data_IF_267355439273
#
_entry.id   IF_267355439273
#
_cell.length_a   1.000
_cell.length_b   1.000
_cell.length_c   1.000
_cell.angle_alpha   90.00
_cell.angle_beta   90.00
_cell.angle_gamma   90.00
#
_symmetry.space_group_name_H-M   'P 1'
#
loop_
_entity.id
_entity.type
_entity.pdbx_description
1 polymer ?
#
# COMPACT_ATOMS: atom_id res chain seq x y z
N UNK A 1 1.17 9.09 -18.13
CA UNK A 1 1.16 7.04 -18.30
C UNK A 1 2.43 6.78 -17.44
N UNK A 2 2.89 6.93 -16.49
CA UNK A 2 3.58 6.42 -15.66
C UNK A 2 3.54 5.01 -14.70
N UNK A 3 2.34 4.70 -14.12
CA UNK A 3 2.42 4.03 -13.38
C UNK A 3 2.05 2.58 -13.37
N UNK A 4 2.27 2.48 -14.85
CA UNK A 4 2.02 0.82 -15.81
C UNK A 4 4.10 0.83 -16.03
N UNK A 5 4.61 1.22 -16.08
CA UNK A 5 5.77 1.21 -16.31
C UNK A 5 6.67 0.28 -15.39
N UNK A 6 7.52 -0.71 -15.80
CA UNK A 6 8.53 -1.53 -14.96
C UNK A 6 9.17 -0.58 -13.65
N UNK A 7 9.57 0.32 -14.03
CA UNK A 7 10.46 0.82 -13.72
C UNK A 7 10.09 1.55 -12.41
N UNK A 8 8.32 2.22 -12.68
CA UNK A 8 7.68 2.65 -11.40
C UNK A 8 7.75 1.66 -10.19
N UNK A 9 7.46 0.63 -10.79
CA UNK A 9 6.95 -0.91 -9.80
C UNK A 9 8.47 -1.20 -9.25
N UNK A 10 9.78 -1.35 -9.94
CA UNK A 10 10.84 -1.56 -9.28
C UNK A 10 11.50 -0.46 -8.07
N UNK A 11 11.44 0.72 -8.36
CA UNK A 11 11.39 1.79 -7.47
C UNK A 11 10.77 1.54 -6.42
N UNK A 12 9.61 1.67 -6.36
CA UNK A 12 8.56 1.45 -4.99
C UNK A 12 8.88 0.03 -4.81
N UNK A 13 9.37 -0.96 -5.33
CA UNK A 13 10.15 -2.44 -4.72
C UNK A 13 11.24 -2.08 -3.44
N UNK A 14 12.12 -1.51 -4.23
CA UNK A 14 13.60 -1.07 -3.90
C UNK A 14 13.12 -0.21 -2.31
N UNK A 15 12.41 0.61 -2.61
CA UNK A 15 12.05 1.72 -1.37
C UNK A 15 11.28 1.07 -0.46
N UNK A 16 10.21 -0.08 -0.42
CA UNK A 16 9.90 -1.09 0.45
C UNK A 16 10.69 -1.76 1.20
N UNK A 17 11.28 -2.54 0.31
CA UNK A 17 12.48 -3.48 0.92
C UNK A 17 13.69 -2.95 1.39
N UNK A 18 14.13 -1.62 1.07
CA UNK A 18 14.84 -0.49 1.86
C UNK A 18 14.31 0.08 3.86
N UNK A 19 13.25 0.45 3.32
CA UNK A 19 12.45 0.31 4.92
C UNK A 19 12.23 -0.90 5.42
N UNK A 20 11.37 -1.80 4.91
CA UNK A 20 11.82 -3.14 5.29
C UNK A 20 12.72 -3.48 6.17
N UNK A 21 13.74 -3.30 6.00
CA UNK A 21 15.50 -3.81 6.52
C UNK A 21 15.28 -2.90 8.07
N UNK A 22 14.94 -1.55 7.45
CA UNK A 22 15.55 -0.54 8.73
C UNK A 22 14.31 -0.51 10.10
N UNK A 23 13.11 -0.34 9.31
CA UNK A 23 12.48 -0.06 10.34
C UNK A 23 12.18 -1.37 11.46
N UNK A 24 12.18 -1.60 12.35
CA UNK A 24 12.03 -2.79 13.41
C UNK A 24 10.38 -3.11 13.08
N UNK A 25 9.53 -3.97 13.55
CA UNK A 25 8.58 -4.45 13.82
C UNK A 25 7.75 -4.51 12.72
N UNK A 26 6.31 -3.65 13.22
CA UNK A 26 5.39 -2.99 11.65
C UNK A 26 5.20 -2.09 11.20
N UNK A 27 5.48 -2.38 9.89
CA UNK A 27 5.22 -1.04 8.54
C UNK A 27 3.79 -1.19 8.22
N UNK A 28 2.93 -0.51 7.97
CA UNK A 28 1.74 -0.19 7.23
C UNK A 28 1.91 -0.03 5.61
N UNK A 29 1.68 -0.06 4.67
CA UNK A 29 1.62 0.08 2.96
C UNK A 29 0.42 0.17 2.93
N UNK A 30 -0.06 1.47 2.56
CA UNK A 30 -1.07 1.81 2.00
C UNK A 30 -1.21 2.41 0.47
N UNK A 31 -1.85 1.61 -0.27
CA UNK A 31 -2.23 2.11 -1.80
C UNK A 31 -3.07 3.01 -1.78
N UNK A 32 -3.33 3.60 -3.24
CA UNK A 32 -4.74 4.20 -3.49
C UNK A 32 -5.56 3.64 -3.80
N UNK A 33 -5.87 2.21 -4.33
CA UNK A 33 -6.89 1.17 -4.62
C UNK A 33 -6.27 0.03 -4.77
N UNK A 34 -7.29 -0.65 -4.74
CA UNK A 34 -7.08 -2.10 -4.94
C UNK A 34 -6.36 -2.56 -6.14
N UNK A 35 -6.91 -1.94 -7.16
CA UNK A 35 -6.58 -2.58 -8.37
C UNK A 35 -4.78 -2.12 -8.48
N UNK A 36 -4.78 -0.70 -8.10
CA UNK A 36 -2.85 -0.12 -7.96
C UNK A 36 -2.47 -1.72 -6.88
N UNK A 37 -2.50 -2.21 -5.82
CA UNK A 37 -1.92 -2.83 -5.12
C UNK A 37 -1.75 -4.20 -5.86
N UNK A 38 -3.04 -4.72 -6.02
CA UNK A 38 -3.19 -6.17 -6.89
C UNK A 38 -1.91 -5.95 -7.92
N UNK A 39 -2.23 -4.68 -8.75
CA UNK A 39 -1.05 -5.19 -10.09
C UNK A 39 0.58 -5.12 -9.50
N UNK A 40 0.91 -3.74 -8.73
CA UNK A 40 2.29 -3.85 -8.03
C UNK A 40 2.89 -4.93 -7.61
N UNK A 41 1.72 -5.97 -6.36
CA UNK A 41 2.23 -7.31 -6.10
C UNK A 41 2.29 -8.06 -6.80
N UNK A 42 1.25 -8.20 -8.52
CA UNK A 42 2.08 -9.18 -9.21
C UNK A 42 3.02 -8.72 -9.76
N UNK A 43 3.46 -7.51 -10.13
CA UNK A 43 4.44 -7.23 -10.80
C UNK A 43 5.87 -7.23 -9.63
N UNK A 44 5.50 -7.11 -8.56
CA UNK A 44 6.99 -7.94 -7.87
C UNK A 44 7.17 -9.21 -7.55
N UNK A 45 6.02 -10.70 -7.61
CA UNK A 45 6.39 -11.98 -7.71
C UNK A 45 6.90 -11.76 -9.46
N UNK A 46 6.97 -10.59 -10.53
CA UNK A 46 7.38 -12.00 -11.65
C UNK A 46 8.95 -10.55 -12.00
N UNK A 47 8.67 -9.60 -11.62
CA UNK A 47 9.79 -9.11 -11.61
C UNK A 47 10.96 -9.58 -10.66
N UNK A 48 12.46 -9.72 -11.35
CA UNK A 48 13.57 -9.52 -10.21
C UNK A 48 14.32 -8.79 -10.32
N UNK A 49 15.27 -8.91 -9.45
CA UNK A 49 16.38 -7.82 -9.05
C UNK A 49 17.84 -8.29 -10.29
N UNK A 50 17.44 -7.15 -11.36
CA UNK A 50 18.65 -7.67 -12.71
C UNK A 50 19.86 -7.43 -11.65
N UNK A 51 20.46 -6.58 -10.79
CA UNK A 51 21.23 -6.16 -10.58
C UNK A 51 22.02 -7.13 -9.83
N UNK A 52 21.29 -8.24 -9.28
CA UNK A 52 21.95 -9.60 -8.64
C UNK A 52 22.14 -10.47 -9.79
N UNK A 53 22.95 -10.77 -10.22
CA UNK A 53 23.78 -11.91 -11.10
C UNK A 53 23.82 -13.07 -10.25
N UNK A 54 23.51 -12.95 -8.81
CA UNK A 54 23.84 -14.46 -8.33
C UNK A 54 22.34 -15.07 -7.75
N UNK A 55 21.38 -13.89 -7.42
CA UNK A 55 19.68 -14.30 -6.62
C UNK A 55 18.79 -14.31 -7.84
N UNK A 56 18.23 -15.39 -8.33
CA UNK A 56 17.05 -15.42 -9.08
C UNK A 56 16.30 -14.64 -8.09
N UNK A 57 15.81 -14.21 -6.99
CA UNK A 57 14.81 -13.93 -6.55
C UNK A 57 14.15 -12.87 -7.16
N UNK A 58 12.53 -13.25 -6.61
CA UNK A 58 11.75 -11.57 -7.34
C UNK A 58 11.95 -10.57 -6.25
N UNK A 59 11.38 -9.73 -6.39
CA UNK A 59 11.31 -8.37 -5.07
C UNK A 59 10.02 -8.79 -4.51
N UNK A 60 9.29 -9.98 -4.72
CA UNK A 60 8.29 -10.06 -3.43
C UNK A 60 9.06 -10.92 -2.73
N UNK A 61 9.85 -12.09 -2.92
CA UNK A 61 10.80 -12.94 -1.96
C UNK A 61 11.39 -12.13 -1.49
N UNK A 62 12.48 -10.94 -2.06
CA UNK A 62 13.19 -10.44 -1.04
C UNK A 62 12.00 -9.62 -0.23
N UNK A 63 11.04 -8.79 -0.37
CA UNK A 63 10.25 -8.47 0.97
C UNK A 63 9.84 -9.44 1.87
N UNK A 64 9.53 -10.81 1.49
CA UNK A 64 9.32 -12.00 2.30
C UNK A 64 10.12 -12.03 3.34
N UNK A 65 11.48 -12.32 3.06
CA UNK A 65 12.77 -12.59 3.33
C UNK A 65 12.93 -11.05 4.34
N UNK A 66 12.42 -10.52 4.30
CA UNK A 66 12.67 -9.54 5.13
C UNK A 66 11.68 -9.20 6.34
N UNK A 67 10.36 -9.17 5.75
CA UNK A 67 9.53 -9.40 6.85
C UNK A 67 7.95 -9.73 6.37
N UNK A 68 7.02 -10.64 7.05
CA UNK A 68 5.97 -11.63 7.25
C UNK A 68 5.16 -10.36 6.26
N UNK A 69 4.76 -10.88 5.02
CA UNK A 69 4.39 -9.82 4.24
C UNK A 69 2.47 -10.40 4.55
N UNK A 70 1.70 -9.24 4.57
CA UNK A 70 0.53 -9.30 5.08
C UNK A 70 -0.57 -8.39 4.13
N UNK A 71 -1.52 -9.41 3.18
CA UNK A 71 -2.18 -7.95 2.47
C UNK A 71 -3.67 -8.00 2.61
N UNK A 72 -4.26 -6.97 2.88
CA UNK A 72 -5.73 -6.72 3.16
C UNK A 72 -6.79 -7.59 1.97
N UNK A 73 -7.47 -8.27 2.67
CA UNK A 73 -8.71 -9.22 2.09
C UNK A 73 -9.56 -8.24 1.46
N UNK A 74 -10.49 -8.66 0.20
CA UNK A 74 -11.32 -8.33 -0.68
C UNK A 74 -12.27 -8.41 0.16
N UNK A 75 -12.87 -9.21 1.28
CA UNK A 75 -13.88 -9.60 1.90
C UNK A 75 -14.01 -9.50 3.34
N UNK A 76 -14.79 -8.69 4.32
CA UNK A 76 -14.87 -8.51 5.97
C UNK A 76 -14.48 -9.22 6.47
N UNK A 77 -14.82 -10.74 5.81
CA UNK A 77 -15.28 -11.85 6.49
C UNK A 77 -13.70 -12.21 7.20
N UNK A 78 -12.42 -12.28 6.49
CA UNK A 78 -10.93 -12.27 6.55
C UNK A 78 -10.18 -11.55 7.23
N UNK A 79 -10.93 -10.48 7.36
CA UNK A 79 -9.65 -9.41 7.89
C UNK A 79 -9.46 -9.47 9.29
N UNK A 80 -10.57 -10.20 9.96
CA UNK A 80 -9.85 -10.67 11.69
C UNK A 80 -9.09 -11.58 11.45
N UNK A 81 -8.90 -12.41 10.90
CA UNK A 81 -7.47 -13.67 10.93
C UNK A 81 -6.42 -12.78 10.37
N UNK A 82 -6.85 -12.09 9.11
CA UNK A 82 -5.53 -11.52 8.55
C UNK A 82 -4.73 -10.44 9.37
N UNK A 83 -5.25 -9.43 10.25
CA UNK A 83 -4.93 -8.49 11.03
C UNK A 83 -4.58 -9.51 12.34
N UNK A 84 -5.12 -11.05 13.00
CA UNK A 84 -4.19 -11.41 13.98
C UNK A 84 -2.86 -11.77 13.55
N UNK A 85 -2.91 -11.92 12.04
CA UNK A 85 -1.41 -13.07 11.35
C UNK A 85 -0.44 -11.87 11.78
N UNK A 86 -1.04 -10.62 11.21
CA UNK A 86 0.18 -9.47 11.00
C UNK A 86 0.75 -8.98 12.62
N UNK A 87 -0.40 -8.88 13.55
CA UNK A 87 0.09 -8.29 15.01
C UNK A 87 1.12 -9.39 15.67
N UNK A 88 0.97 -10.84 15.48
CA UNK A 88 1.78 -12.10 15.63
C UNK A 88 2.93 -11.97 14.98
N UNK A 89 2.93 -11.30 13.71
CA UNK A 89 4.50 -11.33 13.09
C UNK A 89 4.87 -10.30 13.44
N UNK A 90 4.28 -9.31 14.02
CA UNK A 90 4.93 -7.84 14.62
C UNK A 90 5.50 -7.84 16.04
N UNK A 91 5.56 -9.62 16.90
CA UNK A 91 5.57 -9.73 18.05
C UNK A 91 7.31 -10.29 17.19
N UNK A 92 7.47 -10.86 16.14
CA UNK A 92 8.32 -11.87 16.18
C UNK A 92 9.43 -10.98 15.46
N UNK A 93 11.20 -11.47 15.88
CA UNK A 93 12.03 -10.39 15.33
C UNK A 93 12.02 -10.00 14.08
N UNK A 94 11.78 -11.07 13.05
CA UNK A 94 11.98 -9.88 11.72
C UNK A 94 10.58 -9.23 11.59
N UNK A 95 9.57 -9.00 12.37
CA UNK A 95 8.48 -8.44 12.34
C UNK A 95 7.57 -8.46 10.84
N UNK A 96 6.54 -7.78 10.72
CA UNK A 96 5.66 -7.64 9.02
C UNK A 96 5.54 -6.30 8.71
N UNK A 97 4.55 -6.32 7.71
CA UNK A 97 4.53 -5.74 6.91
C UNK A 97 2.87 -5.92 6.83
N UNK A 98 2.15 -4.76 6.33
CA UNK A 98 0.62 -5.01 6.29
C UNK A 98 0.25 -4.15 4.97
N UNK A 99 0.15 -5.14 3.85
CA UNK A 99 -0.63 -4.13 2.62
C UNK A 99 -2.29 -4.17 2.65
N UNK A 100 -2.66 -2.56 2.29
CA UNK A 100 -3.33 -2.00 2.44
C UNK A 100 -3.54 -1.32 1.68
N UNK A 101 -5.33 -0.96 1.67
CA UNK A 101 -5.85 -0.01 0.78
C UNK A 101 -6.24 1.30 1.52
N UNK A 102 -5.58 2.72 1.28
CA UNK A 102 -6.65 3.73 1.66
C UNK A 102 -8.05 4.17 1.58
N UNK A 103 -8.55 4.19 2.78
CA UNK A 103 -10.38 3.96 2.85
C UNK A 103 -10.90 2.88 2.89
N UNK A 104 -9.53 1.81 2.83
CA UNK A 104 -10.30 0.29 2.63
C UNK A 104 -10.83 0.32 4.05
N UNK A 105 -11.52 -1.17 4.48
CA UNK A 105 -11.81 -1.63 5.52
C UNK A 105 -11.21 -1.25 6.90
N UNK A 106 -9.69 -1.60 6.85
CA UNK A 106 -8.71 -1.27 7.54
C UNK A 106 -8.48 0.15 7.98
N UNK A 107 -8.88 1.07 7.28
CA UNK A 107 -8.85 2.24 7.14
C UNK A 107 -9.95 2.90 7.82
N UNK A 108 -10.76 2.27 8.07
CA UNK A 108 -12.22 2.74 8.80
C UNK A 108 -12.13 2.12 10.42
N UNK A 109 -11.77 2.42 11.55
CA UNK A 109 -11.72 1.82 12.97
C UNK A 109 -10.94 0.98 13.40
N UNK A 110 -9.80 1.09 12.82
CA UNK A 110 -8.91 -0.22 13.40
C UNK A 110 -7.56 1.12 14.11
N UNK A 111 -7.57 0.97 14.71
CA UNK A 111 -6.03 1.69 15.73
C UNK A 111 -4.83 0.41 15.58
N UNK A 112 -3.53 1.35 14.60
CA UNK A 112 -2.57 0.48 14.79
C UNK A 112 -1.33 0.84 15.65
N UNK A 113 -1.16 0.80 17.17
CA UNK A 113 -0.70 1.00 18.23
C UNK A 113 1.03 0.95 18.28
N UNK A 114 1.58 1.94 18.09
CA UNK A 114 3.36 1.78 18.50
C UNK A 114 4.15 0.54 17.66
N UNK A 115 3.87 -0.63 18.07
CA UNK A 115 4.80 -1.37 17.67
C UNK A 115 4.27 -2.40 16.09
N UNK A 116 3.17 -2.01 15.95
CA UNK A 116 2.60 -2.09 14.80
C UNK A 116 2.29 -1.42 13.72
N UNK A 117 2.88 -0.07 14.07
CA UNK A 117 2.58 1.44 13.05
C UNK A 117 4.23 2.29 13.29
N UNK A 118 5.32 1.11 13.15
CA UNK A 118 7.17 2.18 13.11
C UNK A 118 7.09 3.03 12.26
N UNK A 119 6.31 2.61 10.73
CA UNK A 119 6.28 3.23 9.72
C UNK A 119 5.44 2.99 8.89
N UNK A 120 4.36 3.82 7.87
CA UNK A 120 3.80 4.04 7.08
C UNK A 120 3.82 4.25 5.76
N UNK A 121 3.66 3.96 4.77
CA UNK A 121 4.28 4.30 3.63
C UNK A 121 2.64 4.44 2.43
N UNK A 122 2.56 5.54 2.18
CA UNK A 122 1.32 5.36 0.96
C UNK A 122 2.00 5.38 -0.31
N UNK A 123 1.83 4.65 -1.00
CA UNK A 123 1.98 4.44 -2.58
C UNK A 123 0.83 5.42 -3.52
N UNK A 124 0.96 6.54 -3.99
CA UNK A 124 0.25 6.86 -4.61
C UNK A 124 -0.77 8.09 -3.67
N UNK A 125 -1.12 9.36 -4.74
CA UNK A 125 -2.48 9.85 -3.81
C UNK A 125 -3.93 9.54 -3.85
N UNK A 126 -4.37 9.29 -2.70
CA UNK A 126 -5.52 8.32 -2.82
C UNK A 126 -7.16 9.38 -3.05
N UNK A 127 -6.87 9.41 -4.23
CA UNK A 127 -7.87 10.88 -4.85
C UNK A 127 -9.13 10.18 -4.64
N UNK A 128 -10.61 10.59 -4.64
CA UNK A 128 -11.78 10.11 -4.27
C UNK A 128 -11.94 10.00 -6.00
N UNK A 129 -13.19 9.11 -6.15
CA UNK A 129 -13.32 8.94 -7.39
C UNK A 129 -14.06 9.72 -8.50
N UNK A 130 -13.05 10.09 -9.29
CA UNK A 130 -13.53 11.33 -10.28
C UNK A 130 -14.98 10.75 -10.39
N UNK A 131 -15.58 10.04 -10.97
CA UNK A 131 -16.96 10.00 -11.84
C UNK A 131 -17.97 9.45 -9.90
N UNK A 132 -17.71 9.39 -9.24
CA UNK A 132 -19.00 9.86 -8.03
C UNK A 132 -19.41 11.15 -7.88
N UNK A 133 -21.13 10.70 -8.20
CA UNK A 133 -21.82 11.69 -8.99
C UNK A 133 -22.13 13.16 -7.94
N UNK A 134 -21.45 12.66 -6.42
CA UNK A 134 -21.40 13.77 -5.09
C UNK A 134 -20.15 14.60 -5.52
N UNK A 135 -19.53 13.89 -6.04
CA UNK A 135 -17.86 14.24 -6.20
C UNK A 135 -18.19 15.67 -7.71
N UNK A 136 -18.36 15.09 -8.53
CA UNK A 136 -18.93 16.00 -9.91
C UNK A 136 -19.77 17.38 -9.27
N UNK A 137 -21.32 16.92 -8.65
CA UNK A 137 -22.19 17.98 -8.43
C UNK A 137 -21.21 18.62 -7.59
N UNK A 138 -20.64 18.26 -6.70
CA UNK A 138 -19.86 19.29 -5.55
C UNK A 138 -18.65 20.63 -6.34
N UNK A 139 -17.95 19.56 -7.24
CA UNK A 139 -16.56 20.64 -8.23
C UNK A 139 -17.75 21.39 -8.83
N UNK A 140 -18.62 21.00 -9.55
CA UNK A 140 -19.81 21.91 -10.64
C UNK A 140 -19.89 23.15 -9.51
N UNK A 141 -20.74 23.05 -8.32
CA UNK A 141 -20.90 23.77 -7.14
C UNK A 141 -20.23 24.77 -7.01
N UNK A 142 -18.40 24.13 -6.90
CA UNK A 142 -17.16 24.99 -6.58
C UNK A 142 -16.98 25.65 -7.23
N UNK A 143 -17.09 25.37 -8.74
CA UNK A 143 -16.73 25.97 -9.50
C UNK A 143 -17.43 27.18 -9.81
N UNK A 144 -18.71 27.44 -9.99
CA UNK A 144 -19.54 27.98 -10.09
C UNK A 144 -19.26 29.28 -8.89
N UNK A 145 -19.29 28.99 -7.66
CA UNK A 145 -18.93 29.97 -6.66
C UNK A 145 -17.75 30.69 -7.41
N UNK A 146 -16.86 29.95 -7.26
CA UNK A 146 -15.77 30.25 -7.81
C UNK A 146 -15.35 31.88 -9.02
N UNK A 147 -16.23 31.20 -10.11
CA UNK A 147 -16.55 31.90 -11.10
C UNK A 147 -17.38 33.65 -10.78
N UNK A 148 -18.27 33.39 -9.27
CA UNK A 148 -18.63 34.61 -9.10
C UNK A 148 -17.88 35.42 -8.11
N UNK A 149 -17.16 34.54 -7.73
CA UNK A 149 -16.07 35.71 -6.87
C UNK A 149 -15.22 36.25 -7.60
N UNK A 150 -14.83 35.89 -8.17
CA UNK A 150 -14.08 36.81 -9.96
C UNK A 150 -14.29 37.64 -10.30
N UNK A 151 -16.00 38.09 -10.55
CA UNK A 151 -16.87 39.17 -11.26
C UNK A 151 -17.15 40.11 -10.29
#
# INVERSE_FOLDING_TARGET
MFRHTNTYAVGIAESIISIAKTVPQGILVFFASYNLMDHLISKFKELKDSNQKLSSKSYWDQMTEAKLVVVEPKQKSHLARVRSEFTRGVQNEQGAMFFAVCRGKVSEGIDFSDKCSRAVCIIGVPYPPLMDVRICLKRLYLNEIKAEDKM
#
